data_IF_843748931901
#
_entry.id   IF_843748931901
#
_cell.length_a   1.000
_cell.length_b   1.000
_cell.length_c   1.000
_cell.angle_alpha   90.00
_cell.angle_beta   90.00
_cell.angle_gamma   90.00
#
_symmetry.space_group_name_H-M   'P 1'
#
loop_
_entity.id
_entity.type
_entity.pdbx_description
1 polymer ?
#
# COMPACT_ATOMS: atom_id res chain seq x y z
N UNK A 1 7.39 -37.69 24.47
CA UNK A 1 7.55 -36.33 23.25
C UNK A 1 6.17 -37.09 22.88
N UNK A 2 4.99 -36.32 23.06
CA UNK A 2 3.37 -37.71 23.11
C UNK A 2 3.41 -36.63 21.34
N UNK A 3 2.56 -37.72 20.26
CA UNK A 3 2.80 -37.01 19.03
C UNK A 3 1.55 -36.74 19.16
N UNK A 4 1.92 -35.41 18.96
CA UNK A 4 -0.03 -34.63 18.41
C UNK A 4 -1.16 -35.50 17.66
N UNK A 5 -2.55 -36.00 17.84
CA UNK A 5 -3.40 -36.83 17.17
C UNK A 5 -3.13 -36.15 15.55
N UNK A 6 -3.55 -37.51 14.86
CA UNK A 6 -3.31 -37.05 13.73
C UNK A 6 -4.23 -35.98 12.98
N UNK A 7 -5.59 -35.91 13.67
CA UNK A 7 -7.19 -35.64 13.60
C UNK A 7 -6.26 -33.57 13.58
N UNK A 8 -5.61 -33.40 14.89
CA UNK A 8 -4.67 -31.90 15.31
C UNK A 8 -4.31 -31.84 13.95
N UNK A 9 -3.36 -32.14 13.47
CA UNK A 9 -2.83 -32.04 12.46
C UNK A 9 -3.54 -31.56 10.88
N UNK A 10 -4.84 -32.63 10.39
CA UNK A 10 -5.23 -32.23 9.72
C UNK A 10 -6.30 -30.88 9.89
N UNK A 11 -7.01 -30.62 11.52
CA UNK A 11 -7.86 -29.46 11.91
C UNK A 11 -6.77 -28.36 11.11
N UNK A 12 -5.08 -28.11 11.27
CA UNK A 12 -4.28 -27.15 11.37
C UNK A 12 -3.98 -26.64 10.10
N UNK A 13 -3.95 -27.96 8.95
CA UNK A 13 -3.77 -27.83 7.57
C UNK A 13 -5.40 -27.36 6.89
N UNK A 14 -6.22 -27.51 7.66
CA UNK A 14 -7.22 -26.99 6.44
C UNK A 14 -7.36 -25.66 7.18
N UNK A 15 -6.90 -25.66 8.37
CA UNK A 15 -7.53 -23.55 8.82
C UNK A 15 -6.32 -23.40 8.33
N UNK A 16 -5.07 -23.73 8.18
CA UNK A 16 -4.13 -22.67 6.78
C UNK A 16 -4.34 -22.60 5.59
N UNK A 17 -4.85 -23.58 5.15
CA UNK A 17 -5.39 -23.70 4.22
C UNK A 17 -6.90 -22.58 3.73
N UNK A 18 -7.59 -22.60 4.61
CA UNK A 18 -8.83 -22.00 4.41
C UNK A 18 -8.28 -20.14 4.75
N UNK A 19 -7.46 -19.56 5.16
CA UNK A 19 -6.75 -18.39 5.72
C UNK A 19 -6.29 -18.53 4.30
N UNK A 20 -5.10 -18.78 3.48
CA UNK A 20 -4.45 -18.78 2.82
C UNK A 20 -5.86 -18.50 1.42
N UNK A 21 -6.38 -19.61 1.64
CA UNK A 21 -7.39 -19.22 0.18
C UNK A 21 -8.23 -17.44 0.22
N UNK A 22 -8.68 -17.32 2.05
CA UNK A 22 -9.34 -16.08 1.90
C UNK A 22 -8.22 -14.64 1.91
N UNK A 23 -7.09 -14.97 1.95
CA UNK A 23 -6.22 -13.92 2.32
C UNK A 23 -5.49 -13.90 0.46
N UNK A 24 -5.62 -14.69 -0.45
CA UNK A 24 -4.92 -14.64 -1.96
C UNK A 24 -6.52 -14.05 -2.55
N UNK A 25 -7.86 -14.20 -1.81
CA UNK A 25 -9.37 -14.15 -2.61
C UNK A 25 -9.04 -12.35 -2.99
N UNK A 26 -8.72 -11.47 -2.57
CA UNK A 26 -8.43 -10.04 -2.76
C UNK A 26 -7.71 -10.12 -3.75
N UNK A 27 -6.49 -10.27 -4.10
CA UNK A 27 -5.43 -10.49 -4.68
C UNK A 27 -5.68 -11.19 -6.25
N UNK A 28 -6.82 -12.40 -6.26
CA UNK A 28 -7.16 -13.17 -7.29
C UNK A 28 -7.54 -12.34 -7.77
N UNK A 29 -9.38 -11.38 -6.77
CA UNK A 29 -10.03 -10.75 -7.02
C UNK A 29 -9.43 -9.03 -8.16
N UNK A 30 -8.39 -8.67 -7.90
CA UNK A 30 -7.68 -7.61 -8.43
C UNK A 30 -6.99 -7.44 -9.79
N UNK A 31 -6.90 -9.31 -9.84
CA UNK A 31 -6.25 -9.58 -11.20
C UNK A 31 -7.08 -10.31 -11.99
N UNK A 32 -8.20 -10.24 -11.90
CA UNK A 32 -8.87 -10.44 -12.86
C UNK A 32 -9.68 -9.38 -13.47
N UNK A 33 -10.11 -8.25 -12.32
CA UNK A 33 -11.07 -6.98 -12.44
C UNK A 33 -9.58 -6.10 -13.49
N UNK A 34 -8.27 -6.71 -13.39
CA UNK A 34 -7.28 -5.89 -14.49
C UNK A 34 -7.17 -6.39 -15.63
N UNK A 35 -7.80 -7.79 -15.73
CA UNK A 35 -7.98 -7.90 -17.45
C UNK A 35 -9.16 -7.84 -17.90
N UNK A 36 -10.10 -7.40 -17.42
CA UNK A 36 -11.54 -7.23 -18.12
C UNK A 36 -11.89 -6.36 -18.69
N UNK A 37 -12.22 -5.93 -20.07
CA UNK A 37 -12.66 -4.67 -20.35
C UNK A 37 -13.66 -3.49 -19.62
N UNK A 38 -13.39 -2.49 -19.66
CA UNK A 38 -14.17 -1.56 -19.24
C UNK A 38 -15.94 -1.97 -18.91
N UNK A 39 -16.41 -2.57 -20.12
CA UNK A 39 -17.91 -2.96 -20.34
C UNK A 39 -17.83 -4.26 -19.76
N UNK A 40 -17.14 -5.42 -19.43
CA UNK A 40 -17.05 -6.74 -18.95
C UNK A 40 -16.57 -6.27 -17.31
N UNK A 41 -16.17 -5.25 -16.66
CA UNK A 41 -16.22 -5.05 -15.18
C UNK A 41 -17.40 -4.23 -15.19
N UNK A 42 -18.30 -3.37 -15.85
CA UNK A 42 -19.57 -3.06 -15.45
C UNK A 42 -20.28 -3.88 -15.30
N UNK A 43 -20.66 -4.57 -16.56
CA UNK A 43 -21.91 -5.31 -16.95
C UNK A 43 -21.59 -6.98 -16.70
N UNK A 44 -20.64 -7.38 -16.49
CA UNK A 44 -20.21 -8.76 -16.47
C UNK A 44 -20.12 -9.44 -15.35
N UNK A 45 -19.63 -11.08 -15.12
CA UNK A 45 -19.12 -11.30 -13.64
C UNK A 45 -18.08 -10.85 -12.97
N UNK A 46 -18.30 -10.49 -11.79
CA UNK A 46 -17.22 -9.99 -10.83
C UNK A 46 -16.42 -11.35 -10.20
N UNK A 47 -16.06 -12.14 -10.27
CA UNK A 47 -15.36 -13.30 -10.33
C UNK A 47 -14.56 -13.80 -11.15
N UNK A 48 -14.99 -13.83 -12.27
CA UNK A 48 -14.59 -14.37 -13.77
C UNK A 48 -14.62 -13.50 -14.86
N UNK A 49 -13.24 -13.41 -15.59
CA UNK A 49 -13.11 -12.83 -16.85
C UNK A 49 -13.26 -13.74 -18.02
N UNK A 50 -14.38 -13.38 -18.86
CA UNK A 50 -14.54 -14.10 -19.75
C UNK A 50 -13.29 -13.94 -21.60
N UNK A 51 -13.03 -12.39 -21.23
CA UNK A 51 -12.33 -12.00 -22.70
C UNK A 51 -11.08 -11.34 -21.53
N UNK A 52 -10.10 -11.98 -21.48
CA UNK A 52 -8.68 -11.52 -20.75
C UNK A 52 -7.98 -10.38 -21.98
N UNK A 53 -8.24 -9.51 -21.43
CA UNK A 53 -7.19 -8.41 -22.64
C UNK A 53 -6.20 -7.48 -21.78
N UNK A 54 -5.10 -6.62 -22.24
CA UNK A 54 -4.23 -6.10 -21.81
C UNK A 54 -4.24 -4.73 -21.76
N UNK A 55 -5.49 -4.46 -22.91
CA UNK A 55 -5.69 -2.51 -22.45
C UNK A 55 -5.74 -2.20 -21.58
N UNK A 56 -6.21 -2.63 -20.61
CA UNK A 56 -5.99 -1.39 -18.99
C UNK A 56 -4.62 -1.09 -18.98
N UNK A 57 -3.40 -2.19 -19.25
CA UNK A 57 -2.19 -2.34 -19.11
C UNK A 57 -1.22 -1.45 -19.87
N UNK A 58 -1.82 -1.84 -21.33
CA UNK A 58 -1.22 -0.57 -22.26
C UNK A 58 -1.68 0.75 -22.35
N UNK A 59 -2.92 1.17 -21.54
CA UNK A 59 -3.05 2.18 -21.51
C UNK A 59 -2.61 2.80 -20.30
N UNK A 60 -1.83 2.33 -19.59
CA UNK A 60 -1.07 2.41 -18.49
C UNK A 60 0.27 3.24 -19.26
N UNK A 61 0.89 2.96 -20.35
CA UNK A 61 1.67 3.32 -20.87
C UNK A 61 2.59 3.59 -21.90
N UNK A 62 1.15 4.08 -22.50
CA UNK A 62 0.65 4.95 -23.39
C UNK A 62 0.90 6.27 -23.19
N UNK A 63 1.96 7.07 -23.77
CA UNK A 63 2.33 8.42 -23.21
C UNK A 63 0.98 9.48 -24.55
N UNK A 64 1.09 8.83 -25.38
CA UNK A 64 0.22 9.25 -26.48
C UNK A 64 -1.58 9.34 -26.09
N UNK A 65 -2.46 9.69 -25.72
CA UNK A 65 -3.64 10.21 -25.79
C UNK A 65 -4.69 9.63 -26.80
N UNK A 66 -4.37 8.19 -27.23
CA UNK A 66 -5.42 7.69 -28.24
C UNK A 66 -6.32 7.26 -27.30
N UNK A 67 -7.54 7.91 -27.43
CA UNK A 67 -8.68 7.21 -26.75
C UNK A 67 -9.02 5.82 -27.25
N UNK A 68 -9.08 4.92 -26.51
CA UNK A 68 -9.31 4.05 -26.70
C UNK A 68 -10.08 2.98 -25.36
N UNK A 69 -11.92 3.36 -25.68
CA UNK A 69 -12.75 2.60 -24.90
C UNK A 69 -13.76 3.49 -24.18
N UNK A 70 -14.55 3.43 -23.38
CA UNK A 70 -15.94 4.73 -23.34
C UNK A 70 -15.79 5.44 -22.24
N UNK A 71 -13.90 6.10 -21.90
CA UNK A 71 -14.35 7.83 -21.35
C UNK A 71 -14.19 8.43 -22.41
N UNK A 72 -13.68 8.14 -23.65
CA UNK A 72 -14.20 9.50 -24.72
C UNK A 72 -12.70 10.72 -24.39
N UNK A 73 -12.56 12.01 -24.95
CA UNK A 73 -11.85 12.83 -25.17
C UNK A 73 -11.73 13.56 -23.81
N UNK A 74 -12.16 12.95 -23.11
CA UNK A 74 -12.03 13.49 -21.54
C UNK A 74 -10.98 13.03 -20.70
N UNK A 75 -10.33 12.04 -20.88
CA UNK A 75 -8.85 12.04 -20.02
C UNK A 75 -8.19 12.07 -21.32
N UNK A 76 -7.60 12.93 -22.55
CA UNK A 76 -7.17 13.48 -23.35
C UNK A 76 -5.63 13.21 -22.20
N UNK A 77 -5.45 13.18 -21.18
CA UNK A 77 -4.25 13.72 -20.49
C UNK A 77 -3.17 12.57 -20.39
N UNK A 78 -2.04 12.70 -21.02
CA UNK A 78 -1.16 11.72 -21.07
C UNK A 78 -0.66 11.20 -19.22
N UNK A 79 -1.05 9.49 -19.22
CA UNK A 79 -0.83 9.13 -17.61
C UNK A 79 0.23 9.01 -17.66
N UNK A 80 1.00 9.87 -16.64
CA UNK A 80 2.44 10.00 -16.09
C UNK A 80 2.90 9.09 -14.94
N UNK A 81 2.25 7.45 -15.46
CA UNK A 81 2.44 6.46 -14.74
C UNK A 81 3.54 5.83 -14.45
N UNK A 82 4.90 6.31 -15.01
CA UNK A 82 5.97 6.01 -14.75
C UNK A 82 6.42 6.76 -13.74
N UNK A 83 6.32 8.46 -14.14
CA UNK A 83 6.71 9.26 -13.16
C UNK A 83 6.19 9.50 -11.82
N UNK A 84 4.71 9.35 -11.81
CA UNK A 84 4.10 8.71 -10.39
C UNK A 84 4.66 7.49 -9.59
N UNK A 85 5.33 6.43 -10.66
CA UNK A 85 5.90 5.23 -9.53
C UNK A 85 7.23 5.83 -9.48
N UNK A 86 8.04 6.76 -10.19
CA UNK A 86 9.42 6.90 -9.74
C UNK A 86 9.29 8.06 -8.74
N UNK A 87 8.12 8.65 -8.13
CA UNK A 87 8.29 9.20 -7.32
C UNK A 87 7.41 9.01 -5.88
N UNK A 88 7.09 7.82 -6.24
CA UNK A 88 6.41 7.22 -4.82
C UNK A 88 7.59 6.09 -4.92
N UNK A 89 8.37 5.91 -5.25
CA UNK A 89 9.73 4.56 -5.49
C UNK A 89 10.74 5.75 -4.58
N UNK A 90 10.71 6.92 -4.77
CA UNK A 90 11.86 7.49 -3.91
C UNK A 90 11.32 8.31 -2.73
N UNK A 91 10.34 8.56 -2.31
CA UNK A 91 9.68 9.00 -1.55
C UNK A 91 9.18 7.90 -0.39
N UNK A 92 9.11 6.91 -1.22
CA UNK A 92 8.98 5.29 -0.11
C UNK A 92 10.12 5.37 0.26
N UNK A 93 11.45 5.04 -0.35
CA UNK A 93 12.69 5.28 0.31
C UNK A 93 13.65 5.52 0.54
N UNK A 94 13.17 7.03 0.78
CA UNK A 94 13.78 7.89 1.44
C UNK A 94 12.89 8.16 2.71
N UNK A 95 11.73 7.69 2.81
CA UNK A 95 11.02 8.23 4.25
C UNK A 95 11.38 6.40 5.22
N UNK A 96 11.33 5.74 4.35
CA UNK A 96 12.17 4.22 4.90
C UNK A 96 13.17 4.32 5.88
N UNK A 97 13.96 5.22 4.45
CA UNK A 97 15.71 5.49 5.20
C UNK A 97 15.58 6.39 6.70
N UNK A 98 15.17 7.43 6.10
CA UNK A 98 14.81 8.48 7.04
C UNK A 98 14.80 7.71 8.44
N UNK A 99 13.33 7.14 9.10
CA UNK A 99 12.70 6.55 9.78
C UNK A 99 13.59 5.46 10.15
N UNK A 100 14.35 4.88 9.26
CA UNK A 100 14.93 3.89 9.78
C UNK A 100 16.27 4.32 11.15
N UNK A 101 17.06 5.26 10.32
CA UNK A 101 18.00 5.66 11.03
C UNK A 101 17.44 6.35 12.10
N UNK A 102 16.43 7.55 12.08
CA UNK A 102 16.13 7.79 13.61
C UNK A 102 15.55 6.55 14.72
N UNK A 103 14.91 5.70 14.03
CA UNK A 103 14.45 4.86 14.97
C UNK A 103 15.38 3.72 15.43
N UNK A 104 16.44 3.24 15.14
CA UNK A 104 17.07 2.18 15.23
C UNK A 104 18.51 3.34 16.39
N UNK A 105 18.56 4.46 16.09
CA UNK A 105 19.35 5.48 16.98
C UNK A 105 18.66 5.66 18.18
N UNK A 106 17.18 5.97 17.84
CA UNK A 106 16.32 5.62 19.14
C UNK A 106 16.11 4.80 19.85
N UNK A 107 16.25 3.94 19.32
CA UNK A 107 15.86 2.23 20.21
C UNK A 107 17.20 2.12 20.67
N UNK A 108 18.45 1.97 20.21
CA UNK A 108 19.82 2.03 21.25
C UNK A 108 20.23 3.10 22.26
N UNK A 109 19.69 4.07 21.86
CA UNK A 109 19.70 4.87 23.62
C UNK A 109 18.72 4.77 24.47
N UNK A 110 17.55 4.32 24.29
CA UNK A 110 16.50 4.11 25.23
C UNK A 110 17.11 2.56 25.26
N UNK A 111 17.13 1.10 24.81
CA UNK A 111 17.48 0.31 25.39
C UNK A 111 19.23 0.30 25.82
N UNK A 112 20.32 0.91 25.43
CA UNK A 112 21.68 0.77 25.97
C UNK A 112 21.98 2.01 26.72
N UNK A 113 22.07 2.93 26.42
CA UNK A 113 22.35 4.18 27.06
C UNK A 113 21.53 4.78 28.31
N UNK A 114 20.08 4.92 28.39
CA UNK A 114 19.01 4.85 29.24
C UNK A 114 19.24 6.27 29.74
N UNK A 115 19.01 6.87 29.27
CA UNK A 115 18.97 7.91 29.24
C UNK A 115 18.39 8.74 30.68
N UNK A 116 18.79 10.11 31.51
CA UNK A 116 17.95 10.66 32.35
C UNK A 116 16.59 10.61 31.83
N UNK A 117 15.52 10.36 32.63
CA UNK A 117 14.27 10.37 32.03
C UNK A 117 13.71 9.08 31.02
N UNK A 118 14.51 8.18 30.86
CA UNK A 118 14.43 7.02 29.70
C UNK A 118 12.81 6.72 30.06
N UNK A 119 12.33 6.45 30.91
CA UNK A 119 10.76 6.16 31.67
C UNK A 119 9.76 6.73 30.88
N UNK A 120 10.66 8.35 30.93
CA UNK A 120 9.26 9.41 30.29
C UNK A 120 9.29 9.39 28.81
N UNK A 121 10.51 9.52 28.25
CA UNK A 121 10.83 8.96 26.95
C UNK A 121 10.08 8.00 26.12
N UNK A 122 10.07 6.60 26.82
CA UNK A 122 9.26 5.61 26.41
C UNK A 122 7.94 5.80 26.33
N UNK A 123 7.47 6.42 27.51
CA UNK A 123 5.98 6.65 27.37
C UNK A 123 5.48 7.49 26.79
N UNK A 124 6.00 8.92 26.40
CA UNK A 124 5.64 9.70 25.78
C UNK A 124 5.86 9.18 23.54
N UNK A 125 6.79 7.98 23.55
CA UNK A 125 6.88 7.71 22.45
C UNK A 125 5.47 6.47 22.28
N UNK A 126 5.13 6.27 23.28
CA UNK A 126 3.96 5.08 23.33
C UNK A 126 2.54 5.54 22.99
N UNK A 127 2.78 7.39 23.76
CA UNK A 127 1.31 8.08 23.65
C UNK A 127 1.40 8.79 22.22
N UNK A 128 2.36 8.77 21.65
CA UNK A 128 2.17 9.51 20.26
C UNK A 128 0.97 8.29 19.22
N UNK A 129 1.33 6.57 19.80
CA UNK A 129 0.74 6.21 19.51
C UNK A 129 -1.21 6.61 19.02
N UNK A 130 -1.70 6.71 20.12
CA UNK A 130 -3.04 6.74 20.66
C UNK A 130 -3.56 8.26 19.83
N UNK A 131 -2.47 9.11 19.30
CA UNK A 131 -2.73 9.91 18.44
C UNK A 131 -3.21 9.58 16.34
N UNK A 132 -4.70 9.92 16.80
CA UNK A 132 -5.37 9.82 15.29
C UNK A 132 -4.60 10.38 14.32
N UNK A 133 -4.17 9.70 13.21
CA UNK A 133 -2.79 10.34 12.13
C UNK A 133 -4.07 11.02 11.13
N UNK A 134 -5.09 11.22 10.99
CA UNK A 134 -6.29 11.79 10.39
C UNK A 134 -6.36 13.50 10.95
N UNK A 135 -6.19 13.88 12.44
CA UNK A 135 -6.10 15.01 12.73
C UNK A 135 -4.56 15.49 12.15
N UNK A 136 -3.51 14.86 12.24
CA UNK A 136 -2.46 15.26 11.64
C UNK A 136 -2.39 15.71 10.31
N UNK A 137 -3.56 15.84 9.40
CA UNK A 137 -3.41 15.72 8.14
C UNK A 137 -3.08 17.35 7.65
N UNK A 138 -4.26 18.58 8.66
CA UNK A 138 -4.32 19.83 8.41
C UNK A 138 -3.03 20.57 8.37
N UNK A 139 -2.27 20.46 9.78
CA UNK A 139 -1.26 20.80 10.19
C UNK A 139 -0.10 20.38 9.60
N UNK A 140 0.19 19.02 9.51
CA UNK A 140 1.20 18.70 8.44
C UNK A 140 1.08 19.60 7.29
N UNK A 141 0.14 19.67 6.12
CA UNK A 141 -0.51 20.56 4.78
C UNK A 141 0.16 21.76 4.98
N UNK A 142 0.11 22.46 6.25
CA UNK A 142 0.14 23.69 6.60
C UNK A 142 1.77 23.54 6.48
N UNK A 143 2.40 22.80 7.63
CA UNK A 143 3.79 22.64 7.55
C UNK A 143 4.88 22.65 5.61
N UNK A 144 4.20 21.88 5.29
CA UNK A 144 4.79 21.21 3.62
C UNK A 144 4.55 22.77 2.89
N UNK A 145 3.43 23.13 3.19
CA UNK A 145 3.05 24.92 2.12
C UNK A 145 4.13 25.88 2.39
N UNK A 146 4.20 25.91 3.83
CA UNK A 146 5.02 26.92 4.32
C UNK A 146 6.64 26.19 4.37
N UNK A 147 6.78 25.21 3.85
CA UNK A 147 8.27 25.03 3.40
C UNK A 147 8.55 24.91 1.71
N UNK A 148 6.99 25.14 1.20
CA UNK A 148 7.47 25.29 -0.36
C UNK A 148 7.64 23.91 -0.27
N UNK A 149 6.86 22.57 -0.86
CA UNK A 149 7.48 21.43 -0.58
C UNK A 149 6.35 20.71 -1.41
N UNK A 150 5.22 21.51 -1.68
CA UNK A 150 3.78 21.36 -2.08
C UNK A 150 3.77 20.97 -3.45
N UNK A 151 3.81 19.23 -4.09
CA UNK A 151 3.53 19.07 -5.24
C UNK A 151 5.13 20.02 -6.55
N UNK A 152 5.98 19.46 -5.77
CA UNK A 152 7.29 19.88 -6.37
C UNK A 152 8.62 18.51 -6.73
N UNK A 153 7.41 17.46 -6.98
CA UNK A 153 8.40 16.52 -6.97
C UNK A 153 7.54 15.38 -8.58
#
# INVERSE_FOLDING_TARGET
MNPKPWRAKLGHRTLILLATVYCLFPIYFMLVQSLKTPQEDVFGNPLIVMNPTLENFEELFERKGEVRGFVGDALRRSYPFLDWLANTLVVFAGSVLATLVASVAAAYALGRLRPPGFRWWRRAIFATYVIPQTILFIPLFQVVNALGLDDNL
#
